data_IF_479725066478
#
_entry.id   IF_479725066478
#
_cell.length_a   1.000
_cell.length_b   1.000
_cell.length_c   1.000
_cell.angle_alpha   90.00
_cell.angle_beta   90.00
_cell.angle_gamma   90.00
#
_symmetry.space_group_name_H-M   'P 1'
#
loop_
_entity.id
_entity.type
_entity.pdbx_description
1 polymer ?
#
# COMPACT_ATOMS: atom_id res chain seq x y z
N UNK A 1 3.17 1.55 -13.43
CA UNK A 1 2.46 2.49 -12.40
C UNK A 1 2.34 3.87 -12.65
N UNK A 2 1.68 4.32 -12.48
CA UNK A 2 1.02 5.91 -12.74
C UNK A 2 1.28 7.01 -11.79
N UNK A 3 2.22 8.23 -12.05
CA UNK A 3 2.66 9.00 -11.36
C UNK A 3 1.36 10.12 -10.43
N UNK A 4 1.32 10.26 -9.42
CA UNK A 4 -0.25 10.26 -8.71
C UNK A 4 0.13 11.86 -9.21
N UNK A 5 1.27 12.58 -9.58
CA UNK A 5 1.32 14.09 -9.78
C UNK A 5 1.41 14.63 -11.02
N UNK A 6 1.47 13.66 -12.14
CA UNK A 6 1.78 13.86 -13.45
C UNK A 6 0.70 12.74 -14.34
N UNK A 7 0.56 12.26 -13.80
CA UNK A 7 -0.04 10.43 -14.57
C UNK A 7 0.53 9.71 -15.51
N UNK A 8 2.05 10.10 -15.08
CA UNK A 8 2.53 9.97 -15.96
C UNK A 8 3.88 8.05 -15.81
N UNK A 9 3.71 7.59 -16.28
CA UNK A 9 4.20 5.75 -16.88
C UNK A 9 5.52 6.18 -15.95
N UNK A 10 5.61 5.89 -14.60
CA UNK A 10 6.30 5.09 -13.60
C UNK A 10 7.21 3.29 -13.90
N UNK A 11 8.02 3.46 -13.90
CA UNK A 11 8.85 2.43 -13.59
C UNK A 11 9.03 1.59 -12.29
N UNK A 12 9.48 2.26 -11.76
CA UNK A 12 10.15 2.28 -10.70
C UNK A 12 10.11 3.46 -9.28
N UNK A 13 9.66 2.69 -7.77
CA UNK A 13 9.44 4.08 -6.81
C UNK A 13 10.56 4.74 -6.21
N UNK A 14 11.47 4.05 -6.68
CA UNK A 14 13.22 4.34 -6.35
C UNK A 14 14.12 5.74 -7.27
N UNK A 15 12.44 5.84 -8.06
CA UNK A 15 13.59 6.52 -9.66
C UNK A 15 12.56 8.38 -9.03
N UNK A 16 12.95 9.14 -8.70
CA UNK A 16 11.93 10.12 -9.63
C UNK A 16 11.36 10.53 -10.93
N UNK A 17 10.13 10.42 -11.01
CA UNK A 17 9.27 10.87 -11.95
C UNK A 17 10.48 11.73 -13.50
N UNK A 18 10.34 11.10 -14.60
CA UNK A 18 10.78 11.97 -15.28
C UNK A 18 10.15 12.99 -15.77
N UNK A 19 9.09 13.16 -15.50
CA UNK A 19 8.49 14.20 -16.03
C UNK A 19 7.56 15.40 -15.06
N UNK A 20 7.63 14.84 -13.92
CA UNK A 20 7.58 16.29 -13.28
C UNK A 20 8.63 16.43 -11.79
N UNK A 21 9.31 15.29 -11.79
CA UNK A 21 10.72 14.95 -11.14
C UNK A 21 9.97 14.68 -9.40
N UNK A 22 8.60 13.90 -9.36
CA UNK A 22 8.60 13.16 -7.98
C UNK A 22 9.53 12.51 -7.23
N UNK A 23 9.96 12.51 -6.70
CA UNK A 23 10.67 11.40 -5.86
C UNK A 23 9.71 10.88 -4.99
N UNK A 24 9.32 9.29 -5.29
CA UNK A 24 8.12 8.60 -3.97
C UNK A 24 9.00 8.16 -3.22
N UNK A 25 10.75 8.07 -3.35
CA UNK A 25 11.22 7.11 -1.92
C UNK A 25 11.42 8.15 -0.29
N UNK A 26 11.46 9.55 -1.57
CA UNK A 26 11.73 10.35 -0.49
C UNK A 26 10.29 11.12 0.73
N UNK A 27 9.15 10.38 -0.22
CA UNK A 27 7.95 11.07 0.51
C UNK A 27 7.76 10.02 1.30
N UNK A 28 6.76 10.47 2.54
CA UNK A 28 6.52 9.28 3.68
C UNK A 28 5.49 8.70 3.48
N UNK A 29 5.87 7.40 3.85
CA UNK A 29 5.35 6.19 3.82
C UNK A 29 4.02 6.39 4.99
N UNK A 30 2.75 6.34 4.95
CA UNK A 30 1.38 6.29 5.52
C UNK A 30 0.73 4.94 5.61
N UNK A 31 0.57 4.73 7.04
CA UNK A 31 -0.31 3.55 7.05
C UNK A 31 -1.29 3.37 6.64
N UNK A 32 -2.19 3.16 5.46
CA UNK A 32 -3.76 3.46 5.11
C UNK A 32 -4.65 2.37 5.90
N UNK A 33 -4.71 1.09 6.10
CA UNK A 33 -5.21 -0.11 6.54
C UNK A 33 -4.29 -0.87 6.99
N UNK A 34 -5.11 -1.15 8.20
CA UNK A 34 -4.84 -2.65 9.14
C UNK A 34 -5.32 -3.58 9.30
N UNK A 35 -4.68 -4.91 8.09
CA UNK A 35 -5.63 -6.09 7.94
C UNK A 35 -4.96 -7.37 8.37
N UNK A 36 -5.95 -8.41 8.45
CA UNK A 36 -5.16 -9.86 8.98
C UNK A 36 -5.25 -10.67 7.96
N UNK A 37 -4.16 -11.36 7.85
CA UNK A 37 -4.13 -12.51 6.46
C UNK A 37 -5.39 -13.42 6.88
N UNK A 38 -6.30 -13.90 5.58
CA UNK A 38 -5.75 -13.82 4.46
C UNK A 38 -5.59 -12.70 3.59
N UNK A 39 -6.07 -11.93 3.91
CA UNK A 39 -6.62 -10.61 3.42
C UNK A 39 -5.70 -10.10 2.66
N UNK A 40 -4.39 -9.92 3.48
CA UNK A 40 -3.50 -9.36 3.22
C UNK A 40 -2.73 -9.04 1.55
N UNK A 41 -2.66 -10.22 1.48
CA UNK A 41 -1.87 -10.45 0.13
C UNK A 41 -2.95 -10.26 -0.82
N UNK A 42 -4.31 -10.08 -0.76
CA UNK A 42 -5.53 -9.74 -2.26
C UNK A 42 -5.51 -8.65 -1.60
N UNK A 43 -5.28 -7.61 -1.12
CA UNK A 43 -5.11 -6.22 -0.87
C UNK A 43 -3.92 -5.37 -1.29
N UNK A 44 -2.47 -6.44 -1.07
CA UNK A 44 -1.62 -6.79 -2.05
C UNK A 44 -1.36 -6.45 -3.31
N UNK A 45 -2.07 -7.36 -3.74
CA UNK A 45 -2.41 -7.50 -4.95
C UNK A 45 -3.15 -6.99 -5.62
N UNK A 46 -4.17 -6.31 -5.09
CA UNK A 46 -4.99 -5.38 -5.55
C UNK A 46 -4.30 -3.80 -6.01
N UNK A 47 -4.19 -3.47 -4.56
CA UNK A 47 -3.23 -2.24 -4.81
C UNK A 47 -2.15 -2.20 -6.06
N UNK A 48 -1.10 -3.38 -6.15
CA UNK A 48 -0.25 -3.25 -7.11
C UNK A 48 -0.90 -2.97 -8.60
N UNK A 49 -2.00 -3.52 -8.56
CA UNK A 49 -2.55 -3.76 -9.96
C UNK A 49 -3.56 -2.76 -10.43
N UNK A 50 -3.83 -1.92 -9.38
CA UNK A 50 -3.95 -0.24 -9.58
C UNK A 50 -2.55 0.59 -10.00
N UNK A 51 -1.36 -0.37 -10.16
CA UNK A 51 -0.13 0.59 -10.21
C UNK A 51 -0.06 1.55 -9.08
N UNK A 52 -0.13 1.29 -7.91
CA UNK A 52 0.39 1.63 -6.51
C UNK A 52 1.17 1.32 -5.68
N UNK A 53 1.95 1.51 -5.26
CA UNK A 53 3.09 1.38 -4.73
C UNK A 53 2.87 1.00 -3.06
N UNK A 54 2.76 -0.21 -3.19
CA UNK A 54 2.58 -0.71 -1.16
C UNK A 54 3.18 -1.68 -0.90
N UNK A 55 3.51 -1.02 0.43
CA UNK A 55 4.67 -1.94 1.83
C UNK A 55 4.04 -2.74 2.64
N UNK A 56 3.82 -3.89 2.81
CA UNK A 56 3.39 -4.84 3.79
C UNK A 56 4.52 -4.78 5.01
N UNK A 57 3.64 -4.37 6.18
CA UNK A 57 4.97 -4.03 7.48
C UNK A 57 3.95 -5.45 8.32
N UNK A 58 4.89 -6.42 8.15
CA UNK A 58 4.32 -7.45 9.26
C UNK A 58 4.96 -7.42 10.55
N UNK A 59 3.63 -7.45 11.73
CA UNK A 59 4.24 -7.63 12.81
C UNK A 59 5.65 -8.92 13.45
N UNK A 60 6.41 -8.74 13.86
CA UNK A 60 7.63 -9.63 14.10
C UNK A 60 7.49 -10.86 14.64
N UNK A 61 5.86 -11.14 15.18
CA UNK A 61 5.69 -12.63 15.40
C UNK A 61 5.32 -13.00 14.54
N UNK A 62 5.23 -12.73 13.38
CA UNK A 62 4.70 -13.73 12.19
C UNK A 62 5.63 -14.42 11.51
N UNK A 63 7.00 -13.92 11.45
CA UNK A 63 7.55 -14.93 10.31
C UNK A 63 8.52 -15.66 10.71
N UNK A 64 8.41 -15.79 12.18
CA UNK A 64 9.45 -17.08 12.76
C UNK A 64 8.05 -18.03 13.33
N UNK A 65 7.23 -18.67 12.25
CA UNK A 65 6.30 -19.38 12.41
C UNK A 65 5.46 -20.11 13.86
N UNK A 66 5.75 -18.98 14.83
CA UNK A 66 5.61 -18.86 15.95
C UNK A 66 4.12 -18.72 16.36
N UNK A 67 3.58 -17.79 15.37
CA UNK A 67 2.20 -17.29 15.79
C UNK A 67 0.53 -18.56 15.61
N UNK A 68 1.01 -19.33 16.83
CA UNK A 68 -0.40 -19.99 17.05
C UNK A 68 -1.06 -18.42 17.85
N UNK A 69 -2.21 -17.91 17.27
CA UNK A 69 -2.91 -16.62 17.72
C UNK A 69 -3.26 -15.18 16.87
N UNK A 70 -4.10 -14.91 17.24
CA UNK A 70 -4.39 -13.67 16.50
C UNK A 70 -3.94 -12.49 16.48
N UNK A 71 -2.55 -12.11 16.47
CA UNK A 71 -1.59 -10.84 16.31
C UNK A 71 -0.81 -11.27 14.84
N UNK A 72 -1.81 -11.06 14.07
CA UNK A 72 -1.33 -11.11 12.41
C UNK A 72 -1.32 -10.11 11.90
N UNK A 73 -1.58 -8.81 12.70
CA UNK A 73 -2.18 -7.80 11.57
C UNK A 73 -0.88 -7.36 10.99
N UNK A 74 -1.66 -7.33 9.75
CA UNK A 74 -0.11 -6.56 8.39
C UNK A 74 -0.89 -4.98 8.22
N UNK A 75 0.46 -4.39 8.76
CA UNK A 75 -0.44 -2.85 8.15
C UNK A 75 0.31 -2.28 6.95
N UNK A 76 -0.56 -1.75 6.01
CA UNK A 76 -0.60 -1.35 4.86
C UNK A 76 0.09 0.05 4.77
N UNK A 77 1.23 0.24 3.85
CA UNK A 77 1.64 1.58 3.67
C UNK A 77 1.71 2.00 2.51
N UNK A 78 1.28 2.74 1.77
CA UNK A 78 1.97 3.56 0.43
C UNK A 78 2.36 5.02 0.50
N UNK A 79 3.05 5.35 -0.28
CA UNK A 79 3.75 6.99 -0.05
C UNK A 79 2.60 7.72 -0.10
N UNK A 80 2.42 8.79 0.56
CA UNK A 80 1.29 10.13 1.26
C UNK A 80 0.51 10.29 -0.07
N UNK A 81 1.48 10.81 -1.29
CA UNK A 81 0.93 11.45 -2.30
C UNK A 81 -0.15 10.01 -2.95
N UNK A 82 -0.15 8.95 -2.79
CA UNK A 82 -1.41 7.45 -3.00
C UNK A 82 -2.13 7.37 -2.00
N UNK A 83 -1.73 8.10 -0.94
CA UNK A 83 -2.73 7.94 0.85
C UNK A 83 -3.94 8.08 0.12
N UNK A 84 -4.37 9.58 -0.50
CA UNK A 84 -5.74 9.83 -0.45
C UNK A 84 -6.29 8.77 -1.19
N UNK A 85 -6.00 8.94 -2.48
CA UNK A 85 -6.64 7.52 -2.99
C UNK A 85 -7.02 6.62 -2.93
N UNK A 86 -6.22 5.49 -2.40
CA UNK A 86 -6.12 4.45 -1.51
C UNK A 86 -6.87 4.63 -0.34
N UNK A 87 -7.22 5.54 0.66
CA UNK A 87 -7.83 5.23 1.39
C UNK A 87 -9.41 5.70 0.85
N UNK A 88 -9.32 5.94 -0.38
CA UNK A 88 -10.95 6.28 -1.27
C UNK A 88 -11.41 5.08 -1.24
N UNK A 89 -10.52 4.41 -2.06
CA UNK A 89 -10.79 3.04 -2.60
C UNK A 89 -11.08 2.18 -1.41
N UNK A 90 -10.31 2.22 -0.30
CA UNK A 90 -10.17 1.32 0.51
C UNK A 90 -11.82 2.12 1.48
N UNK A 91 -12.49 3.04 1.37
CA UNK A 91 -13.33 3.66 2.45
C UNK A 91 -14.89 2.46 1.37
N UNK A 92 -14.65 3.10 -0.09
CA UNK A 92 -15.58 2.24 -1.40
C UNK A 92 -16.16 0.84 -0.92
N UNK A 93 -15.03 -0.05 -0.58
CA UNK A 93 -14.87 -1.24 -0.73
C UNK A 93 -15.24 -2.01 0.93
N UNK A 94 -14.86 -0.80 2.00
CA UNK A 94 -15.47 -0.92 3.46
C UNK A 94 -16.67 -1.12 3.39
N UNK A 95 -17.42 0.49 2.64
CA UNK A 95 -19.24 0.61 2.79
C UNK A 95 -19.98 -0.73 2.03
N UNK A 96 -19.38 -0.87 0.81
CA UNK A 96 -20.10 -1.96 -0.11
C UNK A 96 -20.13 -3.60 0.63
N UNK A 97 -19.14 -3.52 2.00
CA UNK A 97 -19.62 -5.10 2.49
C UNK A 97 -20.79 -4.92 4.35
N UNK A 98 -21.32 -3.64 4.06
CA UNK A 98 -22.09 -3.26 5.58
C UNK A 98 -23.70 -3.38 4.77
#
# INVERSE_FOLDING_TARGET
MNCPECDSNLYDVNHPCPKCGLDLSRSAWVVIATITPPEDAVLESLIQSFGIPVRLIHSVGSVLGLAIGPLGEVKIAVPEQYAARVRQLLAAEAEERS
#
